data_IF_399053777625
#
_entry.id   IF_399053777625
#
_cell.length_a   1.000
_cell.length_b   1.000
_cell.length_c   1.000
_cell.angle_alpha   90.00
_cell.angle_beta   90.00
_cell.angle_gamma   90.00
#
_symmetry.space_group_name_H-M   'P 1'
#
loop_
_entity.id
_entity.type
_entity.pdbx_description
1 polymer ?
#
# COMPACT_ATOMS: atom_id res chain seq x y z
N UNK A 1 15.11 14.53 7.03
CA UNK A 1 14.32 13.87 7.81
C UNK A 1 14.50 12.54 7.41
N UNK A 2 14.68 11.47 8.19
CA UNK A 2 14.51 9.98 7.82
C UNK A 2 13.20 9.54 7.38
N UNK A 3 13.38 8.69 6.70
CA UNK A 3 11.90 7.92 5.99
C UNK A 3 11.22 6.99 6.92
N UNK A 4 11.96 6.42 7.66
CA UNK A 4 11.26 5.30 8.62
C UNK A 4 10.81 6.27 9.95
N UNK A 5 11.46 6.99 10.01
CA UNK A 5 10.57 7.96 11.37
C UNK A 5 9.00 8.63 11.17
N UNK A 6 9.18 8.81 9.99
CA UNK A 6 8.15 9.50 9.16
C UNK A 6 6.87 8.58 9.08
N UNK A 7 6.76 7.22 9.06
CA UNK A 7 5.87 6.06 8.69
C UNK A 7 5.23 5.85 10.14
N UNK A 8 6.35 5.88 11.24
CA UNK A 8 6.06 5.90 12.81
C UNK A 8 4.73 6.68 13.21
N UNK A 9 4.56 8.48 12.48
CA UNK A 9 4.02 9.08 13.16
C UNK A 9 2.55 9.07 13.18
N UNK A 10 2.03 9.49 13.75
CA UNK A 10 0.42 9.99 13.66
C UNK A 10 0.17 10.53 12.54
N UNK A 11 -1.13 10.85 11.77
CA UNK A 11 -1.05 11.32 10.52
C UNK A 11 -1.07 12.88 10.98
N UNK A 12 -1.96 13.43 12.25
CA UNK A 12 -2.17 14.31 12.75
C UNK A 12 -0.80 15.80 12.67
N UNK A 13 0.33 14.91 13.28
CA UNK A 13 1.52 15.65 13.41
C UNK A 13 2.32 15.40 12.33
N UNK A 14 2.02 14.45 11.51
CA UNK A 14 2.86 14.42 9.81
C UNK A 14 1.75 16.03 9.22
N UNK A 15 0.97 16.37 9.53
CA UNK A 15 -0.07 17.24 9.14
C UNK A 15 0.86 18.51 9.74
N UNK A 16 1.17 18.45 11.21
CA UNK A 16 1.65 19.75 11.80
C UNK A 16 2.78 19.90 11.57
N UNK A 17 4.01 18.67 10.56
CA UNK A 17 4.76 19.26 10.94
C UNK A 17 5.46 19.73 9.13
N UNK A 18 4.54 18.85 7.90
CA UNK A 18 4.24 19.60 6.60
C UNK A 18 3.96 21.28 6.73
N UNK A 19 2.63 21.27 7.72
CA UNK A 19 2.81 22.68 7.83
C UNK A 19 3.86 23.63 8.46
N UNK A 20 4.76 23.27 9.83
CA UNK A 20 5.55 23.86 9.75
C UNK A 20 6.80 24.13 8.70
N UNK A 21 7.38 22.49 7.79
CA UNK A 21 7.89 23.01 6.64
C UNK A 21 7.39 24.00 5.27
N UNK A 22 6.30 24.16 5.59
CA UNK A 22 5.74 25.03 4.46
C UNK A 22 6.22 26.36 4.71
N UNK A 23 5.86 26.53 5.68
CA UNK A 23 6.46 28.31 6.66
C UNK A 23 7.87 28.46 6.49
N UNK A 24 8.50 27.11 7.16
CA UNK A 24 10.11 27.58 6.69
C UNK A 24 10.66 27.69 5.16
N UNK A 25 9.66 26.85 4.63
CA UNK A 25 9.73 26.76 3.00
C UNK A 25 9.55 28.29 2.26
N UNK A 26 8.80 28.87 2.86
CA UNK A 26 8.03 30.51 2.47
C UNK A 26 9.10 31.37 2.93
N UNK A 27 9.89 31.12 4.14
CA UNK A 27 11.01 31.81 5.27
C UNK A 27 11.97 32.01 4.07
N UNK A 28 12.55 30.76 3.95
CA UNK A 28 13.45 30.81 3.29
C UNK A 28 13.73 31.21 1.67
N UNK A 29 12.55 31.14 1.45
CA UNK A 29 11.82 31.59 -0.52
C UNK A 29 12.43 33.43 -0.29
N UNK A 30 11.84 33.67 0.70
CA UNK A 30 11.51 35.12 0.97
C UNK A 30 13.04 35.46 1.06
N UNK A 31 13.65 35.07 1.90
CA UNK A 31 15.27 35.61 2.36
C UNK A 31 15.92 35.03 1.33
N UNK A 32 16.20 34.28 -0.02
CA UNK A 32 16.53 33.80 -1.00
C UNK A 32 16.05 35.36 -1.88
N UNK A 33 15.18 35.87 -1.82
CA UNK A 33 14.84 36.91 -2.93
C UNK A 33 15.11 38.60 -2.55
N UNK A 34 15.68 38.04 -1.21
CA UNK A 34 16.45 39.11 -0.75
C UNK A 34 17.46 39.40 -0.64
N UNK A 35 18.52 38.27 -1.09
CA UNK A 35 19.47 38.25 -1.21
C UNK A 35 20.50 37.91 0.56
N UNK A 36 19.76 37.99 1.22
CA UNK A 36 20.15 37.95 2.49
C UNK A 36 19.98 35.69 3.17
N UNK A 37 20.00 34.83 2.36
CA UNK A 37 20.12 33.68 2.31
C UNK A 37 21.86 32.73 2.77
N UNK A 38 21.81 32.63 4.40
CA UNK A 38 22.61 31.78 4.64
C UNK A 38 22.97 30.80 4.13
N UNK A 39 22.29 29.41 4.07
CA UNK A 39 21.97 28.68 3.60
C UNK A 39 21.25 28.08 2.21
N UNK A 40 21.65 28.23 1.13
CA UNK A 40 21.02 27.70 -0.18
C UNK A 40 20.40 26.26 -0.09
N UNK A 41 21.40 25.63 0.48
CA UNK A 41 20.99 24.48 0.43
C UNK A 41 19.63 23.25 1.57
N UNK A 42 19.60 24.43 2.15
CA UNK A 42 18.50 24.40 3.04
C UNK A 42 17.27 24.12 2.59
N UNK A 43 16.76 25.22 1.80
CA UNK A 43 15.92 25.07 0.58
C UNK A 43 15.47 23.70 -0.39
N UNK A 44 16.75 23.02 -0.75
CA UNK A 44 16.76 21.91 -1.16
C UNK A 44 15.91 20.51 -0.04
N UNK A 45 16.51 20.71 1.20
CA UNK A 45 16.13 19.80 2.56
C UNK A 45 15.02 19.94 2.60
N UNK A 46 14.38 21.21 2.58
CA UNK A 46 13.15 21.46 3.23
C UNK A 46 12.07 20.79 1.95
N UNK A 47 12.56 20.98 0.71
CA UNK A 47 11.38 20.64 -0.07
C UNK A 47 11.62 18.80 0.00
N UNK A 48 12.85 18.53 0.12
CA UNK A 48 13.13 16.61 -0.10
C UNK A 48 12.20 16.39 0.88
N UNK A 49 11.97 16.71 2.95
CA UNK A 49 11.66 16.61 3.83
C UNK A 49 9.53 16.70 3.27
N UNK A 50 9.42 17.95 2.62
CA UNK A 50 7.95 17.99 2.13
C UNK A 50 7.79 17.05 1.30
N UNK A 51 7.95 16.60 0.34
CA UNK A 51 7.86 15.83 -0.94
C UNK A 51 8.12 13.92 0.25
N UNK A 52 8.88 13.75 1.42
CA UNK A 52 9.00 12.55 2.03
C UNK A 52 7.48 12.83 2.55
N UNK A 53 7.09 13.49 3.15
CA UNK A 53 6.24 13.65 4.22
C UNK A 53 4.32 13.50 3.20
N UNK A 54 4.75 14.36 2.48
CA UNK A 54 3.13 13.86 1.71
C UNK A 54 3.14 12.42 0.47
N UNK A 55 4.49 11.87 0.28
CA UNK A 55 4.54 10.62 0.12
C UNK A 55 3.64 9.66 0.31
N UNK A 56 4.21 9.97 2.54
CA UNK A 56 3.66 8.55 3.26
C UNK A 56 2.19 9.22 3.17
N UNK A 57 1.85 10.67 3.56
CA UNK A 57 0.43 10.61 3.80
C UNK A 57 -0.43 9.97 2.42
N UNK A 58 0.11 10.31 0.64
CA UNK A 58 -0.54 9.52 0.20
C UNK A 58 -0.43 8.11 -0.54
N UNK A 59 0.21 7.43 0.42
CA UNK A 59 1.07 5.95 0.83
C UNK A 59 -0.56 5.80 1.63
N UNK A 60 -0.41 6.10 2.65
CA UNK A 60 -1.48 5.42 3.98
C UNK A 60 -2.94 5.63 3.36
N UNK A 61 -3.39 7.04 2.51
CA UNK A 61 -4.18 6.33 1.59
C UNK A 61 -4.60 5.97 0.50
N UNK A 62 -4.05 5.42 0.12
CA UNK A 62 -4.22 4.72 -1.05
C UNK A 62 -4.41 3.17 -0.79
N UNK A 63 -3.27 3.05 0.27
CA UNK A 63 -3.48 1.45 1.12
C UNK A 63 -5.22 1.69 1.77
N UNK A 64 -5.53 2.54 2.54
CA UNK A 64 -7.08 2.86 2.76
C UNK A 64 -8.20 2.43 2.00
N UNK A 65 -7.75 3.31 0.42
CA UNK A 65 -8.44 2.84 -0.76
C UNK A 65 -8.37 1.38 -0.93
N UNK A 66 -7.57 1.00 -1.41
CA UNK A 66 -7.31 -0.43 -2.14
C UNK A 66 -7.96 -1.56 -0.79
N UNK A 67 -7.87 -1.28 0.93
CA UNK A 67 -8.55 -2.20 1.81
C UNK A 67 -9.95 -2.04 1.41
N UNK A 68 -10.85 -0.90 0.93
CA UNK A 68 -12.13 -0.50 1.07
C UNK A 68 -12.46 -1.27 -0.43
N UNK A 69 -11.93 -1.29 -1.08
CA UNK A 69 -12.26 -2.12 -2.70
C UNK A 69 -11.69 -3.33 -2.46
N UNK A 70 -11.18 -3.92 -1.67
CA UNK A 70 -10.92 -5.33 -1.65
C UNK A 70 -12.63 -5.83 -0.55
N UNK A 71 -12.74 -4.95 0.19
CA UNK A 71 -13.47 -5.48 1.38
C UNK A 71 -15.01 -4.83 0.59
N UNK A 72 -15.10 -4.20 -0.48
CA UNK A 72 -16.19 -3.89 -1.30
C UNK A 72 -16.44 -5.74 -2.40
N UNK A 73 -15.13 -6.07 -3.08
CA UNK A 73 -15.48 -6.87 -3.34
C UNK A 73 -15.70 -8.08 -3.20
N UNK A 74 -15.21 -8.35 -1.34
CA UNK A 74 -15.75 -9.51 -0.72
C UNK A 74 -17.11 -9.83 -0.54
N UNK A 75 -17.70 -8.20 -0.41
CA UNK A 75 -19.32 -8.26 -0.19
C UNK A 75 -19.80 -8.47 -1.38
N UNK A 76 -19.52 -7.98 -2.55
CA UNK A 76 -20.75 -8.12 -3.58
C UNK A 76 -20.39 -9.81 -4.21
N UNK A 77 -19.17 -10.09 -3.84
CA UNK A 77 -18.68 -11.59 -4.39
C UNK A 77 -19.71 -12.75 -3.23
N UNK A 78 -19.97 -12.20 -1.78
CA UNK A 78 -21.05 -13.39 -0.78
C UNK A 78 -22.64 -12.78 -1.32
N UNK A 79 -22.81 -11.72 -1.76
CA UNK A 79 -24.03 -11.21 -1.99
C UNK A 79 -24.15 -12.19 -3.47
N UNK A 80 -23.51 -12.33 -4.68
CA UNK A 80 -23.64 -12.90 -5.85
C UNK A 80 -23.79 -14.58 -5.59
N UNK A 81 -22.85 -15.30 -4.43
CA UNK A 81 -23.56 -16.46 -3.71
C UNK A 81 -24.50 -16.94 -3.26
N UNK A 82 -24.47 -16.03 -2.22
CA UNK A 82 -26.58 -15.75 -1.63
C UNK A 82 -27.24 -15.76 -2.57
N UNK A 83 -27.65 -15.46 -3.58
CA UNK A 83 -28.33 -15.23 -4.79
C UNK A 83 -28.22 -16.59 -5.81
N UNK A 84 -27.08 -16.82 -5.94
CA UNK A 84 -27.35 -17.78 -6.47
C UNK A 84 -27.43 -19.16 -5.75
N UNK A 85 -27.57 -19.31 -4.81
CA UNK A 85 -28.05 -20.38 -3.39
C UNK A 85 -29.79 -19.76 -3.83
N UNK A 86 -29.56 -18.97 -3.41
CA UNK A 86 -31.52 -18.83 -3.70
C UNK A 86 -32.40 -18.56 -5.04
N UNK A 87 -31.70 -18.84 -5.98
CA UNK A 87 -32.00 -19.02 -7.20
C UNK A 87 -31.69 -20.79 -7.77
N UNK A 88 -31.37 -21.38 -6.65
CA UNK A 88 -31.44 -22.86 -7.07
C UNK A 88 -30.24 -23.47 -8.03
N UNK A 89 -29.10 -22.35 -8.45
CA UNK A 89 -28.14 -22.47 -9.24
C UNK A 89 -27.32 -23.68 -8.49
N UNK A 90 -27.10 -23.36 -7.09
CA UNK A 90 -26.28 -24.30 -6.50
C UNK A 90 -26.38 -25.32 -5.60
N UNK A 91 -28.15 -25.60 -5.88
CA UNK A 91 -27.96 -27.02 -5.69
C UNK A 91 -27.92 -28.44 -6.58
N UNK A 92 -26.85 -28.63 -5.63
CA UNK A 92 -26.28 -30.19 -6.63
C UNK A 92 -24.63 -30.11 -6.36
N UNK A 93 -23.72 -28.97 -5.93
CA UNK A 93 -22.72 -29.45 -5.58
C UNK A 93 -22.83 -29.53 -4.49
N UNK A 94 -22.58 -31.39 -3.74
CA UNK A 94 -21.86 -32.01 -2.50
C UNK A 94 -20.72 -31.16 -1.99
N UNK A 95 -21.01 -30.64 -0.39
CA UNK A 95 -19.61 -30.57 -0.15
C UNK A 95 -18.43 -31.12 -0.16
N UNK A 96 -18.65 -32.64 -0.25
CA UNK A 96 -17.11 -33.51 -1.02
C UNK A 96 -17.13 -32.86 -2.00
N UNK A 97 -17.76 -32.33 -3.59
CA UNK A 97 -17.09 -32.19 -4.67
C UNK A 97 -16.35 -29.96 -4.52
N UNK A 98 -16.91 -29.75 -3.60
CA UNK A 98 -16.54 -28.27 -3.05
C UNK A 98 -14.92 -28.93 -2.17
N UNK A 99 -14.90 -29.05 -1.61
CA UNK A 99 -13.64 -30.14 -0.78
C UNK A 99 -12.69 -30.54 -2.27
N UNK A 100 -12.84 -31.51 -2.54
CA UNK A 100 -12.35 -32.04 -3.78
C UNK A 100 -11.38 -30.84 -4.68
N UNK A 101 -12.19 -29.88 -5.47
CA UNK A 101 -11.77 -29.05 -5.53
C UNK A 101 -10.70 -27.96 -5.33
N UNK A 102 -11.21 -27.58 -4.07
CA UNK A 102 -10.23 -26.75 -3.29
C UNK A 102 -8.87 -27.42 -2.85
N UNK A 103 -9.14 -28.61 -2.86
CA UNK A 103 -7.60 -29.94 -2.67
C UNK A 103 -7.01 -29.78 -4.18
N UNK A 104 -7.88 -30.22 -5.15
CA UNK A 104 -6.40 -30.05 -6.55
C UNK A 104 -6.12 -28.26 -6.78
N UNK A 105 -6.58 -27.51 -6.04
CA UNK A 105 -6.07 -26.00 -6.07
C UNK A 105 -5.14 -26.03 -5.33
N UNK A 106 -5.42 -26.30 -4.06
CA UNK A 106 -4.21 -26.00 -3.04
C UNK A 106 -3.08 -27.18 -3.80
N UNK A 107 -3.41 -28.69 -4.05
CA UNK A 107 -1.88 -29.14 -4.96
C UNK A 107 -1.56 -28.79 -6.24
N UNK A 108 -2.38 -27.98 -6.73
CA UNK A 108 -1.34 -27.08 -8.27
C UNK A 108 -0.89 -25.54 -7.33
N UNK A 109 -1.11 -25.30 -6.38
CA UNK A 109 -0.37 -24.69 -6.00
C UNK A 109 1.17 -24.93 -5.12
N UNK A 110 0.92 -26.04 -4.82
CA UNK A 110 1.98 -27.01 -3.97
C UNK A 110 2.96 -27.39 -4.76
N UNK A 111 2.35 -27.85 -6.24
CA UNK A 111 3.14 -28.40 -7.22
C UNK A 111 4.13 -27.34 -8.10
N UNK A 112 3.63 -25.68 -8.21
CA UNK A 112 4.30 -24.86 -8.44
C UNK A 112 5.59 -24.22 -7.98
N UNK A 113 5.48 -24.71 -6.57
CA UNK A 113 6.41 -24.10 -5.93
C UNK A 113 7.90 -25.68 -5.62
N UNK A 114 7.52 -26.29 -6.33
CA UNK A 114 8.74 -27.51 -6.70
C UNK A 114 9.36 -26.98 -7.73
N UNK A 115 10.24 -25.81 -7.80
CA UNK A 115 11.18 -25.53 -8.62
C UNK A 115 12.40 -26.47 -8.39
N UNK A 116 13.27 -27.51 -9.14
CA UNK A 116 14.37 -28.19 -8.91
C UNK A 116 15.26 -26.78 -8.75
N UNK A 117 15.75 -26.40 -7.50
CA UNK A 117 17.02 -26.02 -7.34
C UNK A 117 18.24 -27.54 -7.32
N UNK A 118 19.02 -27.20 -7.42
CA UNK A 118 19.74 -27.62 -7.48
C UNK A 118 21.05 -29.12 -9.08
N UNK A 119 21.50 -28.25 -10.02
CA UNK A 119 22.50 -28.72 -10.72
C UNK A 119 23.22 -28.34 -11.01
N UNK A 120 24.00 -27.25 -9.99
CA UNK A 120 25.61 -27.25 -9.76
C UNK A 120 25.90 -28.24 -9.94
N UNK A 121 26.83 -29.13 -11.10
CA UNK A 121 27.82 -29.68 -11.08
C UNK A 121 27.92 -30.29 -12.47
N UNK A 122 28.80 -29.58 -13.59
CA UNK A 122 30.09 -29.88 -14.50
C UNK A 122 30.10 -29.07 -15.41
N UNK A 123 31.40 -29.28 -14.95
CA UNK A 123 32.92 -29.04 -16.55
C UNK A 123 33.03 -27.28 -16.67
#
# INVERSE_FOLDING_TARGET
MKAAELRELPDDELLARLESQKEELFNLRFQSATGQLDNPMRVKEVRHDIARILTVLRYRHREEELEARVARADRDALEERRDAIARGELKGRSLTEIQQEALIEQEAAEGATSVPEDEEERA
#
